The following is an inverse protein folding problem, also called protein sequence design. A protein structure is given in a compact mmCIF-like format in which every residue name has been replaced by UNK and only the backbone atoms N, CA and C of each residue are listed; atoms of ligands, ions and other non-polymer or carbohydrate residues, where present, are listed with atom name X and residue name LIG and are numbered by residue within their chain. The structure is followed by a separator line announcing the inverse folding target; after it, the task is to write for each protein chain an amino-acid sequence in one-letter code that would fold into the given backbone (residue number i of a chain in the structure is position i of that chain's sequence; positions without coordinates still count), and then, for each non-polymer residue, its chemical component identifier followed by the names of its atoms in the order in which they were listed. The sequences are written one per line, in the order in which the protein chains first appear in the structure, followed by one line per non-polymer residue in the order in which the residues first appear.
data_IF_380995366777
#
_entry.id   IF_380995366777
#
_cell.length_a   1.000
_cell.length_b   1.000
_cell.length_c   1.000
_cell.angle_alpha   90.00
_cell.angle_beta   90.00
_cell.angle_gamma   90.00
#
_symmetry.space_group_name_H-M   'P 1'
#
loop_
_entity.id
_entity.type
_entity.pdbx_description
1 polymer ?
#
# COMPACT_ATOMS: atom_id res chain seq x y z
N UNK A 1 -6.60 24.14 1.36
CA UNK A 1 -7.02 22.93 0.56
C UNK A 1 -6.08 21.67 0.73
N UNK A 2 -4.49 21.53 0.48
CA UNK A 2 -3.72 20.09 0.90
C UNK A 2 -4.09 19.88 2.52
N UNK A 3 -3.89 21.37 3.23
CA UNK A 3 -3.91 21.11 4.91
C UNK A 3 -5.53 20.23 5.38
N UNK A 4 -6.36 20.88 4.33
CA UNK A 4 -7.87 19.59 4.51
C UNK A 4 -8.17 18.51 4.02
N UNK A 5 -7.37 18.15 2.89
CA UNK A 5 -7.35 17.17 2.25
C UNK A 5 -6.76 16.12 3.06
N UNK A 6 -5.30 16.68 4.17
CA UNK A 6 -4.88 15.61 4.96
C UNK A 6 -5.33 15.21 6.40
N UNK A 7 -6.21 16.17 6.87
CA UNK A 7 -7.23 15.86 7.86
C UNK A 7 -8.03 14.39 7.63
N UNK A 8 -7.27 13.89 8.53
CA UNK A 8 -7.75 12.47 8.98
C UNK A 8 -9.86 12.48 9.17
N UNK A 9 -10.21 13.11 9.83
CA UNK A 9 -11.66 13.62 9.70
C UNK A 9 -12.64 13.82 8.54
N UNK A 10 -11.66 14.61 7.84
CA UNK A 10 -12.36 14.67 6.09
C UNK A 10 -11.90 13.26 5.34
N UNK A 11 -10.68 12.95 5.37
CA UNK A 11 -10.85 11.53 4.89
C UNK A 11 -11.62 10.42 5.31
N UNK A 12 -11.46 10.14 6.65
CA UNK A 12 -12.24 9.39 7.38
C UNK A 12 -13.99 9.79 6.92
N UNK A 13 -14.90 10.83 6.54
CA UNK A 13 -15.89 11.24 5.84
C UNK A 13 -16.31 10.77 4.74
N UNK A 14 -14.67 11.04 3.61
CA UNK A 14 -14.80 10.46 2.48
C UNK A 14 -14.88 9.07 2.54
N UNK A 15 -14.05 8.26 3.40
CA UNK A 15 -14.63 6.82 3.02
C UNK A 15 -16.25 6.25 3.21
N UNK A 16 -16.56 7.17 4.80
CA UNK A 16 -18.00 6.76 4.59
C UNK A 16 -18.71 7.24 3.62
N UNK A 17 -18.65 7.81 2.93
CA UNK A 17 -19.24 8.44 1.56
C UNK A 17 -18.78 7.08 1.00
N UNK A 18 -17.91 7.00 0.50
CA UNK A 18 -17.87 5.47 -0.72
C UNK A 18 -17.95 4.21 -0.23
N UNK A 19 -17.98 3.99 1.14
CA UNK A 19 -18.89 2.84 1.82
C UNK A 19 -20.51 2.92 1.52
N UNK A 20 -21.20 3.75 1.88
CA UNK A 20 -22.48 3.69 1.55
C UNK A 20 -23.05 3.86 -0.40
N UNK A 21 -22.22 4.50 -0.42
CA UNK A 21 -22.38 4.23 -2.35
C UNK A 21 -21.72 2.83 -3.11
N UNK A 22 -20.94 2.42 -2.51
CA UNK A 22 -20.59 1.42 -2.89
C UNK A 22 -21.76 0.19 -2.24
N UNK A 23 -22.33 0.12 -1.12
CA UNK A 23 -23.17 -0.72 -0.34
C UNK A 23 -24.64 -0.13 -1.72
N UNK A 24 -24.57 0.80 -1.73
CA UNK A 24 -26.46 1.21 -2.45
C UNK A 24 -25.90 0.37 -3.90
N UNK A 25 -24.94 0.74 -4.72
CA UNK A 25 -25.02 0.23 -5.81
C UNK A 25 -24.76 -1.34 -6.02
N UNK A 26 -23.74 -2.04 -4.61
CA UNK A 26 -23.83 -3.81 -4.48
C UNK A 26 -24.95 -3.94 -4.00
N UNK A 27 -25.67 -3.60 -3.58
CA UNK A 27 -26.77 -3.46 -3.26
C UNK A 27 -28.29 -4.02 -4.27
N UNK A 28 -28.09 -2.90 -5.25
CA UNK A 28 -28.84 -2.94 -7.16
C UNK A 28 -28.28 -3.72 -7.44
N UNK A 29 -26.76 -4.05 -7.54
CA UNK A 29 -26.61 -5.54 -8.88
C UNK A 29 -27.21 -6.39 -7.83
N UNK A 30 -27.37 -6.68 -6.50
CA UNK A 30 -27.80 -7.89 -6.00
C UNK A 30 -29.44 -8.20 -6.87
N UNK A 31 -29.93 -7.42 -6.43
CA UNK A 31 -31.46 -6.91 -6.90
C UNK A 31 -31.80 -7.12 -8.33
N UNK A 32 -31.27 -6.68 -9.26
CA UNK A 32 -30.68 -7.14 -10.81
C UNK A 32 -30.96 -8.31 -11.20
N UNK A 33 -29.80 -8.89 -10.77
CA UNK A 33 -29.43 -10.38 -10.57
C UNK A 33 -31.11 -11.17 -9.90
N UNK A 34 -30.95 -10.87 -9.00
CA UNK A 34 -32.31 -11.62 -8.55
C UNK A 34 -33.67 -11.52 -9.66
N UNK A 35 -33.84 -10.28 -9.99
CA UNK A 35 -34.92 -10.45 -10.85
C UNK A 35 -34.74 -10.70 -12.37
N UNK A 36 -33.81 -11.05 -12.37
CA UNK A 36 -33.26 -11.86 -13.50
C UNK A 36 -33.50 -13.63 -13.15
N UNK A 37 -34.05 -14.14 -11.83
CA UNK A 37 -34.29 -15.47 -11.40
C UNK A 37 -33.22 -16.11 -11.12
N UNK A 38 -32.17 -15.35 -10.79
CA UNK A 38 -31.08 -15.76 -10.62
C UNK A 38 -31.37 -16.51 -9.09
N UNK A 39 -31.05 -17.61 -8.32
CA UNK A 39 -30.99 -17.94 -6.98
C UNK A 39 -30.04 -17.17 -6.62
N UNK A 40 -30.18 -17.24 -4.94
CA UNK A 40 -29.42 -16.46 -3.98
C UNK A 40 -27.79 -16.55 -4.55
N UNK A 41 -27.63 -17.90 -4.75
CA UNK A 41 -26.11 -18.07 -4.12
C UNK A 41 -25.56 -17.47 -5.30
N UNK A 42 -25.87 -17.94 -7.15
CA UNK A 42 -25.69 -17.57 -8.14
C UNK A 42 -25.80 -15.78 -8.30
N UNK A 43 -26.42 -14.97 -7.61
CA UNK A 43 -26.93 -13.90 -7.73
C UNK A 43 -25.37 -13.45 -6.93
N UNK A 44 -25.21 -13.83 -5.69
CA UNK A 44 -24.04 -12.95 -4.67
C UNK A 44 -23.01 -13.43 -5.84
N UNK A 45 -22.85 -14.48 -6.17
CA UNK A 45 -21.02 -14.16 -6.69
C UNK A 45 -21.53 -13.46 -7.97
N UNK A 46 -22.53 -13.52 -8.83
CA UNK A 46 -22.27 -12.42 -9.80
C UNK A 46 -22.59 -10.76 -9.43
N UNK A 47 -22.12 -11.11 -8.44
CA UNK A 47 -21.94 -9.43 -7.69
C UNK A 47 -20.69 -9.63 -7.06
N UNK A 48 -19.54 -10.12 -7.28
CA UNK A 48 -18.77 -10.21 -6.08
C UNK A 48 -17.44 -8.82 -6.84
N UNK A 49 -17.29 -9.46 -8.24
CA UNK A 49 -16.37 -8.26 -9.15
C UNK A 49 -16.86 -6.89 -9.50
N UNK A 50 -15.96 -5.92 -8.81
CA UNK A 50 -16.33 -4.29 -9.08
C UNK A 50 -17.58 -3.62 -7.87
N UNK A 51 -18.54 -4.74 -7.09
CA UNK A 51 -19.25 -4.37 -6.10
C UNK A 51 -19.00 -4.83 -4.89
N UNK A 52 -19.29 -6.09 -4.70
CA UNK A 52 -18.81 -6.70 -3.29
C UNK A 52 -17.23 -6.89 -2.81
N UNK A 53 -16.01 -7.17 -4.03
CA UNK A 53 -15.07 -7.57 -3.59
C UNK A 53 -14.41 -5.60 -2.96
N UNK A 54 -14.97 -4.98 -4.29
CA UNK A 54 -14.58 -3.08 -3.90
C UNK A 54 -15.02 -2.67 -2.63
N UNK A 55 -16.09 -3.23 -2.12
CA UNK A 55 -17.07 -2.86 -0.71
C UNK A 55 -15.82 -3.08 0.18
N UNK A 56 -15.84 -4.19 -0.02
CA UNK A 56 -14.98 -4.89 1.80
C UNK A 56 -13.58 -4.58 1.57
N UNK A 57 -13.00 -4.23 0.29
CA UNK A 57 -11.70 -3.33 0.43
C UNK A 57 -11.67 -1.56 1.27
N UNK A 58 -12.85 -1.08 0.56
CA UNK A 58 -12.62 0.55 0.97
C UNK A 58 -13.21 0.02 2.39
N UNK A 59 -14.06 -1.00 2.99
CA UNK A 59 -14.89 -0.63 4.52
C UNK A 59 -13.46 -1.50 5.04
N UNK A 60 -12.46 -2.12 5.19
CA UNK A 60 -11.44 -2.30 5.74
C UNK A 60 -10.42 -1.38 5.73
N UNK A 61 -10.27 -0.56 4.21
CA UNK A 61 -9.45 0.69 4.40
C UNK A 61 -9.65 1.48 5.97
N UNK A 62 -11.14 1.53 5.50
CA UNK A 62 -11.70 2.81 6.46
C UNK A 62 -11.33 2.34 8.13
N UNK A 63 -11.87 0.97 8.32
CA UNK A 63 -11.50 0.27 9.22
C UNK A 63 -10.09 0.79 9.94
N UNK A 64 -9.18 0.36 9.15
CA UNK A 64 -7.54 0.48 9.65
C UNK A 64 -7.90 1.90 9.86
N UNK A 65 -7.66 3.33 8.99
CA UNK A 65 -7.65 4.65 9.06
C UNK A 65 -8.65 5.20 10.14
N UNK A 66 -9.80 4.88 10.95
CA UNK A 66 -10.20 4.77 11.56
C UNK A 66 -9.46 4.31 12.94
N UNK A 67 -9.01 3.67 13.27
CA UNK A 67 -8.75 2.63 14.28
C UNK A 67 -7.22 3.44 14.57
N UNK A 68 -6.39 3.88 13.49
CA UNK A 68 -5.29 4.16 13.59
C UNK A 68 -5.44 5.80 14.37
N UNK A 69 -6.54 6.47 12.99
CA UNK A 69 -6.54 8.02 14.51
C UNK A 69 -6.75 7.59 15.69
N UNK A 70 -8.05 6.75 16.13
CA UNK A 70 -7.92 6.30 17.74
C UNK A 70 -7.15 5.80 18.53
N UNK A 71 -6.23 5.35 17.94
CA UNK A 71 -4.69 4.57 18.71
C UNK A 71 -3.71 6.16 18.89
N UNK A 72 -3.67 6.92 17.88
CA UNK A 72 -2.83 8.16 17.91
C UNK A 72 -3.22 9.06 18.81
N UNK A 73 -5.04 9.05 18.78
CA UNK A 73 -5.26 10.19 19.32
C UNK A 73 -5.38 9.95 21.38
N UNK A 74 -5.52 8.31 21.99
CA UNK A 74 -6.21 7.88 22.51
C UNK A 74 -4.35 7.83 23.33
N UNK A 75 -3.31 7.63 22.98
CA UNK A 75 -2.03 7.01 23.84
C UNK A 75 -1.45 8.86 23.92
N UNK A 76 -0.78 8.70 24.91
CA UNK A 76 -0.93 9.59 26.15
C UNK A 76 0.91 9.84 25.33
N UNK A 77 1.35 10.09 24.04
CA UNK A 77 2.75 10.05 23.88
C UNK A 77 3.34 10.89 23.69
N UNK A 78 4.73 11.71 23.49
CA UNK A 78 5.17 12.69 22.98
C UNK A 78 4.30 13.29 21.66
N UNK A 79 4.72 14.94 21.84
CA UNK A 79 3.44 15.32 21.22
C UNK A 79 4.36 15.47 19.79
N UNK A 80 5.72 15.47 19.40
CA UNK A 80 6.53 14.58 17.92
C UNK A 80 6.34 14.04 17.57
N UNK A 81 5.95 12.51 19.07
CA UNK A 81 5.70 11.12 18.23
C UNK A 81 4.29 11.10 17.11
N UNK A 82 3.50 11.51 18.52
CA UNK A 82 2.53 11.73 18.17
C UNK A 82 1.90 12.37 16.74
N UNK A 83 2.77 13.37 16.04
CA UNK A 83 2.59 14.01 15.17
C UNK A 83 3.15 13.76 14.24
N UNK A 84 4.71 12.53 13.73
CA UNK A 84 4.85 11.80 12.89
C UNK A 84 3.91 11.28 12.69
N UNK A 85 3.07 9.79 13.44
CA UNK A 85 2.02 9.16 13.56
C UNK A 85 0.64 9.50 12.69
N UNK A 86 0.39 10.61 13.01
CA UNK A 86 -0.54 11.72 12.35
C UNK A 86 -0.10 11.48 10.43
N UNK A 87 1.30 12.08 10.16
CA UNK A 87 1.18 12.09 9.25
C UNK A 87 0.97 10.64 8.41
N UNK A 88 1.72 9.94 9.02
CA UNK A 88 1.68 8.40 8.53
C UNK A 88 -0.04 8.03 8.62
N UNK A 89 -0.80 8.24 8.94
CA UNK A 89 -2.15 8.13 9.05
C UNK A 89 -2.83 8.61 8.00
N UNK A 90 -2.45 9.90 7.80
CA UNK A 90 -3.07 10.96 6.78
C UNK A 90 -2.23 10.47 5.55
N UNK A 91 -1.23 9.93 5.53
CA UNK A 91 -0.25 9.13 4.02
C UNK A 91 -1.47 8.35 3.57
N UNK A 92 -1.11 7.19 4.77
CA UNK A 92 -2.05 5.90 4.80
C UNK A 92 -3.36 6.05 3.95
N UNK A 93 -4.11 7.00 4.39
CA UNK A 93 -5.44 7.40 3.65
C UNK A 93 -5.34 8.21 2.65
N UNK A 94 -4.82 9.24 2.43
CA UNK A 94 -4.80 9.68 1.46
C UNK A 94 -4.27 8.88 -0.01
N UNK A 95 -3.42 8.22 -0.14
CA UNK A 95 -2.74 7.25 -0.69
C UNK A 95 -3.89 6.22 -0.99
N UNK A 96 -4.53 5.53 -0.26
CA UNK A 96 -5.56 4.63 -0.15
C UNK A 96 -6.62 4.99 -0.99
N UNK A 97 -6.83 6.29 -0.58
CA UNK A 97 -8.29 7.12 -1.30
C UNK A 97 -8.37 7.22 -2.46
N UNK A 98 -6.99 7.70 -3.34
CA UNK A 98 -6.27 8.27 -4.36
C UNK A 98 -6.95 7.09 -5.58
N UNK A 99 -6.77 5.59 -4.73
CA UNK A 99 -7.10 4.52 -5.82
C UNK A 99 -8.91 4.32 -5.74
N UNK A 100 -9.66 4.87 -5.28
CA UNK A 100 -10.57 5.08 -5.55
C UNK A 100 -11.21 6.19 -5.91
N UNK A 101 -10.34 6.98 -6.53
CA UNK A 101 -10.83 7.87 -7.30
C UNK A 101 -11.92 7.87 -8.65
N UNK A 102 -11.95 6.84 -9.15
CA UNK A 102 -12.99 6.62 -10.03
C UNK A 102 -14.38 6.48 -9.78
N UNK A 103 -14.43 5.96 -8.74
CA UNK A 103 -15.82 5.95 -8.00
C UNK A 103 -15.94 6.57 -7.18
N UNK A 104 -15.21 7.82 -6.57
CA UNK A 104 -16.12 8.70 -6.31
C UNK A 104 -16.19 9.71 -7.18
N UNK A 105 -15.55 9.75 -8.45
CA UNK A 105 -16.15 10.25 -9.64
C UNK A 105 -17.49 10.14 -10.18
N UNK A 106 -17.40 8.95 -10.09
CA UNK A 106 -18.65 7.56 -10.94
C UNK A 106 -19.82 8.70 -10.18
N UNK A 107 -19.64 8.17 -8.43
CA UNK A 107 -20.77 8.51 -7.82
C UNK A 107 -21.18 10.10 -7.62
N UNK A 108 -20.08 10.83 -8.01
CA UNK A 108 -20.49 12.60 -7.87
C UNK A 108 -19.82 12.89 -6.69
N UNK A 109 -19.37 12.39 -5.83
CA UNK A 109 -18.33 13.10 -4.83
C UNK A 109 -17.48 13.82 -5.37
N UNK A 110 -16.50 13.45 -6.12
CA UNK A 110 -15.44 14.58 -6.77
C UNK A 110 -16.13 14.75 -7.74
N UNK A 111 -15.64 16.37 -8.58
CA UNK A 111 -16.10 17.01 -9.73
C UNK A 111 -14.89 17.37 -10.46
N UNK A 112 -14.48 17.59 -11.66
CA UNK A 112 -13.21 18.08 -12.30
C UNK A 112 -12.09 17.58 -12.19
N UNK A 113 -10.98 18.55 -12.47
CA UNK A 113 -9.28 17.71 -12.00
C UNK A 113 -8.80 17.96 -10.73
N UNK A 114 -9.21 18.72 -9.88
CA UNK A 114 -8.53 19.44 -8.50
C UNK A 114 -8.71 18.22 -7.40
N UNK A 115 -9.67 17.48 -7.57
CA UNK A 115 -9.80 16.00 -6.11
C UNK A 115 -8.29 15.92 -6.66
N UNK A 116 -8.19 15.04 -7.77
CA UNK A 116 -6.43 14.48 -8.36
C UNK A 116 -5.60 14.71 -8.09
N UNK A 117 -5.48 16.51 -7.89
CA UNK A 117 -4.27 16.98 -8.59
C UNK A 117 -3.80 17.08 -7.22
N UNK A 118 -4.62 17.49 -6.07
CA UNK A 118 -4.81 18.14 -4.69
C UNK A 118 -4.48 16.64 -3.99
N UNK A 119 -4.97 15.66 -4.23
CA UNK A 119 -4.48 14.03 -3.73
C UNK A 119 -3.06 13.48 -3.65
N UNK A 120 -2.57 13.74 -5.28
CA UNK A 120 -1.27 13.62 -5.81
C UNK A 120 -0.39 14.59 -5.05
N UNK A 121 -0.43 15.52 -4.73
CA UNK A 121 0.55 16.39 -4.17
C UNK A 121 0.41 16.49 -2.83
N UNK A 122 -0.94 16.30 -1.81
CA UNK A 122 -0.50 16.08 -0.80
C UNK A 122 -0.03 14.37 -0.56
N UNK A 123 0.07 13.61 -0.89
CA UNK A 123 1.09 12.67 -0.75
C UNK A 123 2.37 12.87 -1.12
N UNK A 124 2.76 13.50 -2.27
CA UNK A 124 4.04 13.96 -2.51
C UNK A 124 4.44 14.73 -1.02
N UNK A 125 3.98 15.91 -0.69
CA UNK A 125 4.29 16.37 0.41
C UNK A 125 4.69 15.73 1.92
N UNK A 126 3.57 14.82 1.99
CA UNK A 126 3.66 14.15 3.50
C UNK A 126 4.60 12.76 2.96
N UNK A 127 5.26 12.71 1.94
CA UNK A 127 6.36 11.78 1.79
C UNK A 127 7.70 12.37 2.05
N UNK A 128 7.65 14.05 1.85
CA UNK A 128 8.80 14.79 1.66
C UNK A 128 8.93 14.88 3.18
N UNK A 129 7.42 15.20 4.34
CA UNK A 129 7.97 15.51 5.46
C UNK A 129 8.17 14.44 6.33
N UNK A 130 7.89 13.09 5.95
CA UNK A 130 8.19 11.74 6.37
C UNK A 130 9.52 10.96 6.05
N UNK A 131 10.13 11.94 5.18
CA UNK A 131 11.08 11.21 4.58
C UNK A 131 12.48 11.37 5.83
N UNK A 132 12.82 12.38 6.66
CA UNK A 132 13.68 12.48 7.76
C UNK A 132 13.75 11.43 8.71
N UNK A 133 12.39 10.79 8.77
CA UNK A 133 12.07 10.03 9.98
C UNK A 133 11.87 8.48 9.74
N UNK A 134 12.02 8.70 8.02
CA UNK A 134 12.00 6.94 7.65
C UNK A 134 12.86 5.75 8.24
N UNK A 135 14.01 6.38 8.36
CA UNK A 135 14.95 5.66 8.64
C UNK A 135 14.21 4.85 10.49
N UNK A 136 13.75 6.10 10.92
CA UNK A 136 13.72 5.74 12.10
C UNK A 136 12.43 5.07 12.83
N UNK A 137 11.61 5.16 12.19
CA UNK A 137 10.33 4.13 11.70
C UNK A 137 10.46 3.35 11.25
N UNK A 138 11.38 2.45 10.20
CA UNK A 138 11.86 1.64 9.80
C UNK A 138 12.35 0.48 11.26
N UNK A 139 13.47 1.20 12.45
CA UNK A 139 14.54 0.82 12.86
C UNK A 139 13.64 0.47 14.24
N UNK A 140 12.41 0.71 14.43
CA UNK A 140 11.37 0.64 15.62
C UNK A 140 10.57 -0.58 15.70
N UNK A 141 10.01 -0.76 14.00
CA UNK A 141 9.56 -2.32 13.60
C UNK A 141 10.74 -3.32 13.37
N UNK A 142 11.92 -3.03 12.92
CA UNK A 142 12.73 -4.24 12.53
C UNK A 142 13.04 -5.36 13.30
N UNK A 143 13.11 -6.32 13.54
CA UNK A 143 13.76 -7.27 14.49
C UNK A 143 14.81 -7.80 14.14
N UNK A 144 15.92 -8.14 15.31
CA UNK A 144 16.90 -8.29 15.43
C UNK A 144 17.48 -8.72 13.86
N UNK A 145 18.92 -8.34 13.85
CA UNK A 145 19.62 -8.71 12.34
C UNK A 145 19.82 -10.23 11.88
N UNK A 146 19.33 -10.78 12.78
CA UNK A 146 19.80 -12.09 12.59
C UNK A 146 18.73 -13.09 11.96
N UNK A 147 17.11 -11.92 12.04
CA UNK A 147 15.80 -12.75 12.01
C UNK A 147 15.95 -12.24 10.72
N UNK A 148 15.97 -10.84 10.91
CA UNK A 148 15.76 -9.72 9.48
C UNK A 148 16.18 -10.71 8.45
N UNK A 149 17.61 -11.44 8.70
CA UNK A 149 18.60 -12.20 7.27
C UNK A 149 18.69 -11.25 6.34
N UNK A 150 18.74 -10.04 5.90
CA UNK A 150 18.74 -9.43 4.92
C UNK A 150 20.13 -8.54 4.86
N UNK A 151 20.79 -8.93 4.07
CA UNK A 151 22.40 -8.41 3.35
C UNK A 151 22.01 -6.60 3.00
N UNK A 152 20.96 -6.48 2.81
CA UNK A 152 20.52 -5.18 2.76
C UNK A 152 20.24 -4.25 3.41
N UNK A 153 19.23 -4.62 4.30
CA UNK A 153 18.45 -4.09 5.52
C UNK A 153 19.35 -4.39 6.98
N UNK A 154 20.41 -4.46 6.84
CA UNK A 154 21.28 -4.69 8.24
C UNK A 154 21.85 -3.39 9.11
N UNK A 155 21.35 -3.71 9.83
CA UNK A 155 21.16 -2.21 10.99
C UNK A 155 22.90 -1.58 11.48
N UNK A 156 23.95 -2.00 11.18
CA UNK A 156 24.95 -1.68 10.33
C UNK A 156 25.17 -0.37 10.09
N UNK A 157 24.40 -0.64 8.63
CA UNK A 157 24.25 0.40 7.51
C UNK A 157 25.45 0.32 6.46
N UNK A 158 26.46 -1.27 6.80
CA UNK A 158 27.50 -1.53 5.60
C UNK A 158 27.14 -2.08 4.91
N UNK A 159 26.26 -1.93 3.43
CA UNK A 159 25.75 -2.85 2.84
C UNK A 159 26.77 -3.33 1.70
N UNK A 160 27.34 -2.48 1.71
CA UNK A 160 28.37 -3.12 0.53
C UNK A 160 29.45 -4.07 1.01
N UNK A 161 29.86 -3.45 2.10
CA UNK A 161 31.11 -5.06 3.29
C UNK A 161 30.19 -6.00 3.51
N UNK A 162 28.88 -5.97 3.75
CA UNK A 162 27.56 -7.03 4.02
C UNK A 162 27.71 -7.92 2.79
N UNK A 163 27.35 -7.08 1.91
CA UNK A 163 27.05 -8.16 0.42
C UNK A 163 28.46 -8.66 -0.38
N UNK A 164 29.38 -7.85 0.05
CA UNK A 164 31.24 -8.62 -0.26
C UNK A 164 30.99 -10.10 0.19
N UNK A 165 30.84 -9.75 1.88
CA UNK A 165 31.50 -11.12 2.80
C UNK A 165 29.43 -11.66 2.53
N UNK A 166 29.01 -11.59 2.22
CA UNK A 166 27.86 -12.78 1.86
C UNK A 166 28.20 -13.25 0.63
N UNK A 167 28.52 -12.70 -0.29
CA UNK A 167 28.66 -13.69 -2.04
C UNK A 167 30.35 -14.02 -1.38
N UNK A 168 31.49 -13.52 -0.57
CA UNK A 168 32.34 -14.56 -0.63
C UNK A 168 32.97 -15.70 0.33
N UNK A 169 31.26 -15.65 1.58
CA UNK A 169 30.80 -16.99 2.13
C UNK A 169 30.37 -17.85 1.09
N UNK A 170 29.55 -17.25 -0.09
CA UNK A 170 29.15 -18.34 -0.81
C UNK A 170 30.15 -19.89 -1.00
N UNK A 171 29.36 -21.41 -1.82
CA UNK A 171 30.26 -22.29 -2.17
C UNK A 171 30.69 -22.02 -3.12
N UNK A 172 32.04 -22.18 -3.51
CA UNK A 172 32.75 -22.56 -4.70
C UNK A 172 32.97 -20.81 -5.28
N UNK A 173 32.93 -19.84 -4.53
CA UNK A 173 32.76 -18.49 -5.26
C UNK A 173 34.10 -18.03 -5.92
N UNK A 174 35.42 -18.52 -5.32
CA UNK A 174 36.80 -18.35 -5.96
C UNK A 174 37.15 -19.75 -6.64
N UNK A 175 36.50 -20.45 -7.04
CA UNK A 175 36.84 -21.54 -7.69
C UNK A 175 36.15 -21.65 -9.28
N UNK A 176 36.54 -22.12 -10.17
CA UNK A 176 35.60 -22.35 -11.74
C UNK A 176 34.75 -23.55 -11.66
N UNK A 177 33.56 -22.53 -11.95
CA UNK A 177 32.68 -23.30 -11.97
C UNK A 177 32.03 -24.78 -12.85
N UNK A 178 31.58 -25.66 -12.58
CA UNK A 178 31.98 -27.35 -12.64
C UNK A 178 31.54 -27.39 -14.68
N UNK A 179 30.71 -26.13 -15.12
CA UNK A 179 30.56 -26.21 -16.11
C UNK A 179 30.86 -25.28 -17.34
N UNK A 180 32.26 -24.62 -16.91
CA UNK A 180 32.76 -23.46 -17.54
C UNK A 180 33.11 -23.93 -18.34
N UNK A 181 33.66 -25.51 -18.79
CA UNK A 181 33.94 -25.96 -20.21
C UNK A 181 33.02 -26.17 -21.15
N UNK A 182 31.66 -26.11 -20.62
CA UNK A 182 30.03 -26.31 -22.01
C UNK A 182 30.37 -24.94 -22.38
N UNK A 183 30.45 -23.59 -21.43
CA UNK A 183 29.99 -22.86 -22.25
C UNK A 183 30.85 -21.81 -22.99
N UNK A 184 32.22 -22.13 -22.67
CA UNK A 184 33.65 -21.85 -23.36
C UNK A 184 33.59 -22.50 -24.45
N UNK A 185 33.33 -23.75 -24.69
CA UNK A 185 33.47 -24.49 -25.81
C UNK A 185 31.93 -23.94 -26.53
N UNK A 186 30.73 -22.95 -26.23
CA UNK A 186 29.81 -22.37 -27.25
C UNK A 186 30.64 -21.62 -28.06
N UNK A 187 31.35 -22.15 -29.25
CA UNK A 187 31.83 -21.11 -30.15
C UNK A 187 30.63 -21.17 -31.57
N UNK A 188 30.53 -20.20 -31.84
CA UNK A 188 29.88 -19.20 -32.57
C UNK A 188 30.03 -19.99 -33.66
N UNK A 189 29.20 -21.34 -34.24
CA UNK A 189 28.80 -22.24 -35.46
C UNK A 189 27.54 -22.02 -35.05
N UNK A 190 26.77 -20.68 -35.14
CA UNK A 190 25.44 -20.72 -35.39
C UNK A 190 25.86 -20.65 -37.10
N UNK A 191 25.61 -21.52 -37.64
CA UNK A 191 25.72 -22.03 -39.27
C UNK A 191 23.96 -21.39 -39.40
N UNK A 192 24.19 -20.18 -39.46
CA UNK A 192 22.77 -19.69 -40.66
C UNK A 192 23.83 -19.09 -42.07
#
# INVERSE_FOLDING_TARGET
AIVEITDLKVLLKAYQWLICYLTKSTFQRLKINQSHGKDLFTAKNNSQVFFARTLSIAYIEHFILWKFSQLVESQKTDPSIQLVLHKLAALYGVWSLERHLATLYQGGYAVGPEPTVLLREAILQLCSEIKPEAVALADVIAPPDFILNSVLGKSDGNVYKNLQTAIFQGPQVFERASWWKEVSRFSSRAKL
#
